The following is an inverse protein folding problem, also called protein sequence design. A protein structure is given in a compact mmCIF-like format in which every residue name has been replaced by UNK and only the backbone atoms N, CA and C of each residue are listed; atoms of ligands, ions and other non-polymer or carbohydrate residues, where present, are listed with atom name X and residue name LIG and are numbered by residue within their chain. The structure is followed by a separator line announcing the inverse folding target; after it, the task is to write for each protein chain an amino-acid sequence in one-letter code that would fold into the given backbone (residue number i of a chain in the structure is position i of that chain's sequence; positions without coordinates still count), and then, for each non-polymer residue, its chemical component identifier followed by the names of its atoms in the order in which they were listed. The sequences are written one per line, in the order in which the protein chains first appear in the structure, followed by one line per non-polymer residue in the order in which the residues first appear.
data_IF_954313020793
#
_entry.id   IF_954313020793
#
_cell.length_a   1.000
_cell.length_b   1.000
_cell.length_c   1.000
_cell.angle_alpha   90.00
_cell.angle_beta   90.00
_cell.angle_gamma   90.00
#
_symmetry.space_group_name_H-M   'P 1'
#
loop_
_entity.id
_entity.type
_entity.pdbx_description
1 polymer ?
#
# COMPACT_ATOMS: atom_id res chain seq x y z
N UNK A 1 19.35 -13.69 11.77
CA UNK A 1 18.44 -14.15 10.76
C UNK A 1 17.11 -14.55 11.20
N UNK A 2 16.54 -13.44 10.47
CA UNK A 2 14.97 -13.55 10.91
C UNK A 2 14.28 -14.39 10.16
N UNK A 3 13.59 -15.53 9.77
CA UNK A 3 13.09 -16.41 8.54
C UNK A 3 12.10 -15.34 8.30
N UNK A 4 11.87 -15.02 6.92
CA UNK A 4 10.86 -14.44 6.24
C UNK A 4 9.53 -14.81 6.83
N UNK A 5 8.74 -13.85 7.32
CA UNK A 5 7.10 -14.28 7.84
C UNK A 5 6.65 -14.68 6.15
N UNK A 6 5.29 -15.11 6.23
CA UNK A 6 4.68 -15.34 5.32
C UNK A 6 5.43 -15.78 3.73
N UNK A 7 7.05 -16.06 4.17
CA UNK A 7 7.67 -16.40 2.18
C UNK A 7 8.00 -15.40 1.96
N UNK A 8 7.71 -13.93 2.03
CA UNK A 8 8.00 -12.49 1.20
C UNK A 8 6.56 -12.55 0.74
N UNK A 9 5.70 -13.67 0.69
CA UNK A 9 4.16 -12.92 0.17
C UNK A 9 3.74 -11.69 1.02
N UNK A 10 2.68 -11.01 0.16
CA UNK A 10 1.60 -10.25 0.66
C UNK A 10 0.38 -10.48 0.56
N UNK A 11 0.00 -11.15 1.76
CA UNK A 11 -1.84 -10.46 1.81
C UNK A 11 -2.60 -9.70 1.44
N UNK A 12 -3.58 -9.26 0.03
CA UNK A 12 -4.06 -8.36 -0.19
C UNK A 12 -5.54 -8.55 -0.05
N UNK A 13 -6.12 -7.69 0.66
CA UNK A 13 -7.87 -7.59 -0.14
C UNK A 13 -8.35 -6.78 -0.29
N UNK A 14 -8.88 -7.07 -1.37
CA UNK A 14 -9.31 -5.92 -2.47
C UNK A 14 -10.82 -5.61 -2.12
N UNK A 15 -11.40 -4.37 -1.70
CA UNK A 15 -12.62 -3.40 -1.27
C UNK A 15 -14.11 -3.70 -2.30
N UNK A 16 -14.75 -4.58 -2.10
CA UNK A 16 -16.16 -4.15 -3.20
C UNK A 16 -17.44 -3.33 -2.68
N UNK A 17 -16.96 -3.08 -1.22
CA UNK A 17 -18.26 -2.76 -0.58
C UNK A 17 -17.31 -1.67 0.70
N UNK A 18 -18.37 -1.05 1.84
CA UNK A 18 -17.53 -0.25 2.43
C UNK A 18 -17.04 -0.91 3.83
N UNK A 19 -16.22 -2.12 3.15
CA UNK A 19 -15.29 -3.08 4.42
C UNK A 19 -14.31 -2.79 4.10
N UNK A 20 -13.72 -1.78 4.46
CA UNK A 20 -12.26 -1.06 4.71
C UNK A 20 -11.64 -1.70 5.93
N UNK A 21 -12.52 -1.22 7.32
CA UNK A 21 -12.11 -1.99 8.51
C UNK A 21 -11.64 -3.75 8.27
N UNK A 22 -12.39 -4.48 7.49
CA UNK A 22 -12.07 -5.87 7.60
C UNK A 22 -11.07 -6.15 7.23
N UNK A 23 -10.67 -5.61 6.05
CA UNK A 23 -9.73 -5.73 4.88
C UNK A 23 -8.38 -5.03 5.61
N UNK A 24 -8.57 -3.89 6.64
CA UNK A 24 -7.45 -3.57 7.33
C UNK A 24 -7.19 -4.21 8.10
N UNK A 25 -7.88 -4.96 9.10
CA UNK A 25 -7.40 -5.78 9.68
C UNK A 25 -6.95 -7.23 9.84
N UNK A 26 -7.35 -7.85 8.24
CA UNK A 26 -7.15 -8.99 7.66
C UNK A 26 -5.27 -8.86 7.19
N UNK A 27 -5.30 -7.69 6.88
CA UNK A 27 -4.12 -7.28 5.97
C UNK A 27 -2.71 -7.13 7.86
N UNK A 28 -3.73 -5.88 8.53
CA UNK A 28 -2.82 -6.29 9.89
C UNK A 28 -2.24 -7.21 10.22
N UNK A 29 -2.76 -8.52 10.39
CA UNK A 29 -2.84 -10.03 10.76
C UNK A 29 -1.61 -10.75 9.14
N UNK A 30 -1.89 -10.09 8.20
CA UNK A 30 -1.86 -11.09 6.62
C UNK A 30 -2.44 -12.34 6.75
N UNK A 31 -3.77 -12.24 6.86
CA UNK A 31 -4.44 -13.22 6.30
C UNK A 31 -5.71 -12.54 6.64
N UNK A 32 -7.14 -13.88 6.09
CA UNK A 32 -8.54 -13.93 6.42
C UNK A 32 -8.79 -14.40 7.58
N UNK A 33 -8.65 -13.70 9.02
CA UNK A 33 -9.01 -13.96 10.01
C UNK A 33 -10.01 -13.48 10.71
N UNK A 34 -10.72 -12.16 9.96
CA UNK A 34 -12.21 -11.96 10.59
C UNK A 34 -12.88 -11.57 9.08
N UNK A 35 -13.69 -11.69 9.27
CA UNK A 35 -15.09 -11.29 8.57
C UNK A 35 -16.08 -10.28 8.20
N UNK A 36 -16.85 -9.37 7.74
CA UNK A 36 -17.97 -8.83 8.48
C UNK A 36 -18.59 -9.07 9.29
N UNK A 37 -19.49 -10.67 9.51
CA UNK A 37 -19.66 -11.19 10.93
C UNK A 37 -18.99 -11.11 11.81
N UNK A 38 -17.84 -11.26 11.77
CA UNK A 38 -16.99 -11.26 13.77
C UNK A 38 -17.11 -9.84 13.59
N UNK A 39 -16.67 -9.15 12.89
CA UNK A 39 -16.14 -7.58 13.24
C UNK A 39 -17.93 -7.14 13.78
N UNK A 40 -18.99 -7.30 13.26
CA UNK A 40 -19.94 -6.99 13.62
C UNK A 40 -20.56 -7.54 14.66
N UNK A 41 -19.97 -9.06 15.40
CA UNK A 41 -20.08 -9.73 16.33
C UNK A 41 -19.84 -8.92 17.42
N UNK A 42 -18.20 -8.52 17.24
CA UNK A 42 -17.38 -7.51 18.46
C UNK A 42 -17.85 -6.57 18.64
N UNK A 43 -18.74 -5.64 17.46
CA UNK A 43 -18.90 -4.48 17.81
C UNK A 43 -20.41 -4.25 17.82
N UNK A 44 -21.33 -5.49 18.06
CA UNK A 44 -22.48 -5.42 19.41
C UNK A 44 -22.37 -6.42 20.43
N UNK A 45 -20.90 -6.80 20.96
CA UNK A 45 -20.69 -6.92 22.09
C UNK A 45 -19.70 -6.17 22.84
N UNK A 46 -19.39 -4.94 22.11
CA UNK A 46 -18.81 -3.58 22.77
C UNK A 46 -20.22 -3.08 23.20
N UNK A 47 -21.20 -2.57 21.88
CA UNK A 47 -22.43 -1.95 22.56
C UNK A 47 -23.34 -2.53 23.78
N UNK A 48 -22.98 -3.83 24.21
CA UNK A 48 -23.75 -4.34 25.27
C UNK A 48 -22.80 -3.45 25.85
N UNK A 49 -21.76 -4.11 26.32
CA UNK A 49 -20.88 -4.43 27.08
C UNK A 49 -20.76 -2.37 27.94
N UNK A 50 -21.04 -1.51 26.78
CA UNK A 50 -21.17 0.23 27.08
C UNK A 50 -22.18 0.43 27.92
N UNK A 51 -23.61 -0.14 27.22
CA UNK A 51 -24.51 -0.40 28.04
C UNK A 51 -24.57 -0.60 29.00
N UNK A 52 -24.05 -2.15 29.34
CA UNK A 52 -24.08 -2.28 30.41
C UNK A 52 -23.31 -2.12 31.61
N UNK A 53 -22.04 -1.12 31.06
CA UNK A 53 -21.61 -0.21 32.46
C UNK A 53 -22.22 1.17 32.65
N UNK A 54 -22.91 1.40 31.64
CA UNK A 54 -23.85 2.71 31.74
C UNK A 54 -25.20 2.47 32.58
N UNK A 55 -25.75 1.34 32.88
CA UNK A 55 -26.42 0.54 33.77
C UNK A 55 -25.64 0.96 34.90
N UNK A 56 -24.77 0.22 35.26
CA UNK A 56 -23.72 -0.03 36.59
C UNK A 56 -23.60 1.55 37.23
N UNK A 57 -23.29 2.23 36.27
CA UNK A 57 -22.69 3.70 37.14
C UNK A 57 -24.66 4.58 36.64
N UNK A 58 -24.99 4.48 35.96
CA UNK A 58 -26.57 5.30 36.47
C UNK A 58 -27.89 5.13 37.48
N UNK A 59 -26.85 4.04 38.09
CA UNK A 59 -27.68 3.90 39.56
C UNK A 59 -28.58 5.00 41.10
N UNK A 60 -27.80 6.68 39.92
CA UNK A 60 -28.48 7.81 40.74
C UNK A 60 -28.63 8.77 39.84
N UNK A 61 -29.17 8.52 38.52
CA UNK A 61 -29.69 9.74 37.51
C UNK A 61 -30.74 8.83 36.76
N UNK A 62 -31.79 9.45 37.02
CA UNK A 62 -33.28 9.39 36.04
C UNK A 62 -32.73 10.06 34.35
N UNK A 63 -33.43 9.63 33.44
CA UNK A 63 -33.49 10.31 32.01
C UNK A 63 -32.01 10.38 31.14
N UNK A 64 -31.38 9.57 31.26
CA UNK A 64 -29.76 9.41 30.72
C UNK A 64 -30.03 7.88 29.93
N UNK A 65 -31.07 7.68 28.89
CA UNK A 65 -31.52 6.83 28.13
C UNK A 65 -31.57 6.85 26.55
N UNK A 66 -30.71 7.73 25.97
CA UNK A 66 -30.32 8.07 24.83
C UNK A 66 -29.43 8.55 24.07
N UNK A 67 -28.39 7.73 24.75
CA UNK A 67 -26.91 7.86 23.78
C UNK A 67 -26.69 6.47 23.46
N UNK A 68 -27.50 6.20 22.68
CA UNK A 68 -26.95 4.06 22.27
C UNK A 68 -25.74 4.33 21.95
N UNK A 69 -24.69 3.80 22.17
CA UNK A 69 -23.21 3.61 21.49
C UNK A 69 -23.81 2.43 19.75
N UNK A 70 -22.95 3.07 19.22
CA UNK A 70 -23.50 2.34 17.89
C UNK A 70 -21.67 2.53 17.46
N UNK A 71 -21.02 0.94 17.95
CA UNK A 71 -19.65 0.62 17.38
C UNK A 71 -19.85 0.08 15.54
N UNK A 72 -20.84 0.20 15.00
CA UNK A 72 -20.32 -0.03 13.43
C UNK A 72 -21.66 1.28 12.83
N UNK A 73 -21.96 2.03 11.96
CA UNK A 73 -22.52 2.79 11.29
C UNK A 73 -23.83 2.71 10.53
N UNK A 74 -24.92 3.13 10.33
CA UNK A 74 -25.35 2.56 9.14
C UNK A 74 -24.51 2.57 7.67
N UNK A 75 -23.46 3.26 7.64
CA UNK A 75 -22.46 3.27 6.53
C UNK A 75 -22.14 2.02 6.13
N UNK A 76 -21.90 1.39 7.02
CA UNK A 76 -20.34 -0.02 7.53
C UNK A 76 -19.30 0.40 7.57
N UNK A 77 -18.63 1.54 8.11
CA UNK A 77 -17.65 1.75 8.87
C UNK A 77 -18.09 1.12 10.65
N UNK A 78 -16.67 1.31 10.92
CA UNK A 78 -16.07 0.24 12.25
C UNK A 78 -15.51 1.43 13.25
N UNK A 79 -15.95 1.24 14.34
CA UNK A 79 -15.38 1.94 15.69
C UNK A 79 -14.04 1.44 15.68
N UNK A 80 -12.75 2.46 15.88
CA UNK A 80 -11.74 1.86 16.39
C UNK A 80 -11.50 1.12 17.74
N UNK A 81 -12.43 1.08 18.39
CA UNK A 81 -12.57 0.40 19.08
C UNK A 81 -12.98 -1.21 19.11
N UNK A 82 -13.29 -1.38 17.67
CA UNK A 82 -13.59 -3.03 17.37
C UNK A 82 -12.37 -3.44 16.64
N UNK A 83 -11.56 -2.38 15.77
CA UNK A 83 -10.22 -2.95 15.55
C UNK A 83 -9.62 -3.32 16.73
N UNK A 84 -9.62 -2.49 17.73
CA UNK A 84 -8.80 -2.67 19.07
C UNK A 84 -8.93 -3.80 19.46
N UNK A 85 -10.32 -4.22 19.84
CA UNK A 85 -10.91 -5.70 20.16
C UNK A 85 -10.53 -6.78 19.14
N UNK A 86 -10.42 -6.74 17.90
CA UNK A 86 -9.91 -7.78 17.17
C UNK A 86 -8.71 -8.37 17.09
N UNK A 87 -7.85 -6.95 17.64
CA UNK A 87 -6.09 -6.97 17.73
C UNK A 87 -5.98 -7.56 18.56
N UNK A 88 -6.58 -7.20 19.84
CA UNK A 88 -6.28 -7.91 21.25
C UNK A 88 -6.73 -9.14 21.19
N UNK A 89 -7.08 -10.19 21.11
CA UNK A 89 -7.50 -11.27 20.35
C UNK A 89 -6.21 -11.75 19.92
N UNK A 90 -5.25 -10.92 19.37
CA UNK A 90 -3.63 -11.60 18.81
C UNK A 90 -2.91 -10.87 19.48
N UNK A 91 -2.87 -10.63 20.96
CA UNK A 91 -1.66 -10.13 21.49
C UNK A 91 -1.38 -8.78 21.44
N UNK A 92 -2.07 -7.82 20.31
CA UNK A 92 -1.73 -6.77 19.48
C UNK A 92 -2.56 -5.58 19.91
N UNK A 93 -1.43 -4.88 20.19
CA UNK A 93 -2.03 -3.26 20.92
C UNK A 93 -2.12 -2.12 19.79
N UNK A 94 -2.82 -1.18 19.88
CA UNK A 94 -3.21 -0.04 18.81
C UNK A 94 -3.12 1.07 19.91
N UNK A 95 -2.25 1.82 19.75
CA UNK A 95 -1.43 2.88 20.04
C UNK A 95 -1.91 4.10 18.90
N UNK A 96 -2.69 4.92 19.81
CA UNK A 96 -2.59 6.26 19.23
C UNK A 96 -1.41 6.82 18.77
N UNK A 97 -1.38 7.53 17.62
CA UNK A 97 0.37 7.65 16.87
C UNK A 97 0.92 9.33 18.00
N UNK A 98 -0.25 10.00 18.31
CA UNK A 98 0.00 11.05 19.32
C UNK A 98 0.36 10.69 20.79
N UNK A 99 -0.08 9.73 21.47
CA UNK A 99 0.88 9.44 22.39
C UNK A 99 2.32 8.81 23.01
N UNK A 100 2.74 9.60 24.27
CA UNK A 100 4.32 9.79 24.35
C UNK A 100 4.50 8.13 24.07
N UNK A 101 3.84 7.58 24.52
CA UNK A 101 4.39 5.88 24.16
C UNK A 101 4.58 5.33 22.72
N UNK A 102 4.33 6.10 21.66
CA UNK A 102 3.98 6.15 20.44
C UNK A 102 5.71 7.52 19.92
N UNK A 103 6.15 8.16 20.81
CA UNK A 103 7.66 9.23 20.49
C UNK A 103 8.79 8.32 19.53
N UNK A 104 8.85 7.09 20.07
CA UNK A 104 9.80 5.90 19.60
C UNK A 104 9.37 5.91 17.75
N UNK A 105 8.42 5.79 17.80
CA UNK A 105 7.87 5.36 16.30
C UNK A 105 7.85 7.14 15.69
N UNK A 106 7.34 7.96 16.15
CA UNK A 106 7.59 9.32 15.68
C UNK A 106 8.90 9.63 15.39
N UNK A 107 10.12 9.22 15.88
CA UNK A 107 11.87 9.44 15.57
C UNK A 107 12.01 8.23 14.42
N UNK A 108 11.83 6.94 14.91
CA UNK A 108 12.14 6.12 13.61
C UNK A 108 11.23 5.37 13.77
N UNK A 109 10.15 5.76 12.45
CA UNK A 109 8.88 4.64 12.17
C UNK A 109 9.38 3.64 11.46
N UNK A 110 10.77 3.44 11.13
CA UNK A 110 11.34 1.67 10.82
C UNK A 110 11.22 0.73 11.68
N UNK A 111 11.32 1.10 13.02
CA UNK A 111 11.61 -0.06 13.85
C UNK A 111 10.25 -0.87 14.43
N UNK A 112 8.96 0.42 14.27
CA UNK A 112 7.69 -1.10 14.02
C UNK A 112 7.32 -1.98 13.29
N UNK A 113 6.04 -2.11 13.05
CA UNK A 113 5.65 -3.55 12.09
C UNK A 113 4.22 -2.86 11.37
N UNK A 114 3.85 -2.48 11.82
CA UNK A 114 2.05 -1.91 11.03
C UNK A 114 1.62 -0.68 11.53
N UNK A 115 1.06 -0.05 10.81
CA UNK A 115 0.44 1.37 11.10
C UNK A 115 -0.97 1.43 10.98
N UNK A 116 -2.15 1.62 11.67
CA UNK A 116 -3.50 1.90 10.98
C UNK A 116 -3.76 3.33 10.55
N UNK A 117 -4.46 3.76 9.39
CA UNK A 117 -4.87 4.89 9.16
C UNK A 117 -6.39 5.20 9.20
N UNK A 118 -6.28 5.99 9.55
CA UNK A 118 -8.04 6.58 9.33
C UNK A 118 -8.57 8.42 9.07
N UNK A 119 -9.27 8.13 8.02
CA UNK A 119 -10.05 9.56 7.27
C UNK A 119 -11.11 9.63 6.40
N UNK A 120 -12.13 10.02 7.04
CA UNK A 120 -13.66 10.34 6.57
C UNK A 120 -14.09 8.76 6.05
N UNK A 121 -14.40 7.89 7.24
CA UNK A 121 -15.04 6.65 6.93
C UNK A 121 -13.94 5.59 6.26
N UNK A 122 -12.49 5.79 5.93
CA UNK A 122 -12.05 5.11 5.34
C UNK A 122 -10.69 4.39 6.30
N UNK A 123 -10.41 3.12 6.27
CA UNK A 123 -9.53 2.46 7.21
C UNK A 123 -8.25 2.02 5.84
N UNK A 124 -7.15 2.31 6.27
CA UNK A 124 -5.89 1.51 5.67
C UNK A 124 -4.97 0.79 6.33
N UNK A 125 -4.11 0.27 6.20
CA UNK A 125 -2.87 -0.30 6.95
C UNK A 125 -1.59 -0.14 5.96
N UNK A 126 -0.60 0.33 6.95
CA UNK A 126 0.30 0.94 6.50
C UNK A 126 1.43 -0.77 7.34
N UNK A 127 1.76 -2.26 6.60
CA UNK A 127 2.49 -2.93 7.22
C UNK A 127 3.80 -3.19 6.91
N UNK A 128 5.11 -3.44 7.73
CA UNK A 128 6.34 -3.92 7.14
C UNK A 128 6.21 -5.55 7.02
N UNK A 129 6.46 -6.18 5.84
CA UNK A 129 6.42 -7.13 5.78
C UNK A 129 7.85 -7.64 4.86
N UNK A 130 8.65 -8.65 5.23
CA UNK A 130 9.82 -9.23 5.13
C UNK A 130 10.86 -8.17 5.12
N UNK A 131 10.90 -6.96 5.90
CA UNK A 131 11.38 -5.81 6.58
C UNK A 131 12.02 -4.74 5.14
N UNK A 132 10.58 -4.77 4.29
CA UNK A 132 10.29 -3.73 3.40
C UNK A 132 8.63 -3.03 3.58
N UNK A 133 8.20 -1.92 3.43
CA UNK A 133 6.85 -1.57 4.02
C UNK A 133 6.16 -1.35 2.51
N UNK A 134 4.89 -1.42 3.18
CA UNK A 134 3.67 -1.56 1.78
C UNK A 134 2.71 -0.72 2.15
N UNK A 135 2.06 0.35 1.33
CA UNK A 135 0.39 0.64 1.57
C UNK A 135 -0.30 -0.65 1.32
N UNK A 136 -1.45 -1.07 2.21
CA UNK A 136 -2.23 -1.94 1.76
C UNK A 136 -4.10 -1.17 1.86
N UNK A 137 -4.02 -0.22 0.69
CA UNK A 137 -5.35 0.18 1.06
C UNK A 137 -5.68 -0.70 -0.10
N UNK A 138 -7.20 -0.68 0.39
CA UNK A 138 -8.18 -1.93 0.39
C UNK A 138 -8.96 -1.27 -1.45
N UNK A 139 -8.68 0.15 -1.31
CA UNK A 139 -9.12 0.42 -2.78
C UNK A 139 -7.99 0.45 -4.04
N UNK A 140 -6.79 0.15 -3.48
CA UNK A 140 -5.72 -0.56 -4.13
C UNK A 140 -5.90 -1.58 -4.74
N UNK A 141 -5.67 -1.77 -6.24
CA UNK A 141 -5.82 -3.70 -6.80
C UNK A 141 -4.66 -4.45 -6.76
N UNK A 142 -3.74 -3.82 -5.74
CA UNK A 142 -2.58 -4.72 -5.05
C UNK A 142 -1.75 -3.87 -4.14
N UNK A 143 -0.91 -4.00 -3.65
CA UNK A 143 -0.30 -3.45 -2.24
C UNK A 143 1.10 -2.49 -2.55
N UNK A 144 0.86 -1.06 -2.21
CA UNK A 144 2.34 -0.38 -2.94
C UNK A 144 2.95 -0.14 -2.13
N UNK A 145 4.55 -0.81 -2.77
CA UNK A 145 5.95 -0.29 -1.99
C UNK A 145 6.24 0.62 -1.61
N UNK A 146 6.19 0.85 0.03
CA UNK A 146 7.04 2.23 0.38
C UNK A 146 8.33 1.91 0.86
N UNK A 147 9.39 3.02 0.38
CA UNK A 147 10.68 3.43 0.47
C UNK A 147 10.87 3.44 1.89
N UNK A 148 11.60 3.26 2.58
CA UNK A 148 11.59 3.27 4.31
C UNK A 148 12.28 5.04 4.42
N UNK A 149 12.95 5.10 3.75
CA UNK A 149 13.37 6.98 3.19
C UNK A 149 12.06 7.76 3.37
N UNK A 150 11.07 7.46 2.28
CA UNK A 150 9.96 7.92 2.23
C UNK A 150 8.58 7.95 3.07
N UNK A 151 8.83 6.33 4.28
CA UNK A 151 7.46 6.39 5.25
C UNK A 151 7.52 7.44 6.05
N UNK A 152 8.47 7.89 6.74
CA UNK A 152 8.62 9.40 7.45
C UNK A 152 7.43 10.50 7.12
N UNK A 153 8.12 10.89 5.54
CA UNK A 153 7.30 11.69 4.98
C UNK A 153 6.03 11.27 5.04
N UNK A 154 5.44 10.29 4.48
CA UNK A 154 4.49 9.71 4.32
C UNK A 154 3.55 9.90 5.44
N UNK A 155 3.91 9.23 6.03
CA UNK A 155 3.21 9.79 7.73
C UNK A 155 2.97 11.36 7.87
N UNK A 156 4.07 12.23 8.43
CA UNK A 156 4.06 13.46 8.31
C UNK A 156 2.74 14.06 7.43
N UNK A 157 2.79 13.89 6.06
CA UNK A 157 1.80 13.98 4.91
C UNK A 157 0.14 13.39 5.49
N UNK A 158 0.28 12.36 5.66
CA UNK A 158 -0.66 12.30 6.67
C UNK A 158 -1.84 12.63 7.53
N UNK A 159 -0.29 12.90 8.48
CA UNK A 159 -0.42 13.58 9.74
C UNK A 159 -1.24 15.18 9.47
N UNK A 160 -0.50 15.72 8.34
CA UNK A 160 -0.72 17.44 7.67
C UNK A 160 -1.86 17.37 7.47
N UNK A 161 -2.69 16.55 6.95
CA UNK A 161 -3.71 16.54 6.16
C UNK A 161 -4.88 15.70 7.14
N UNK A 162 -4.72 15.82 8.48
CA UNK A 162 -5.40 15.04 9.48
C UNK A 162 -6.28 13.96 9.37
N UNK A 163 -5.60 12.85 8.98
CA UNK A 163 -5.33 11.69 9.24
C UNK A 163 -5.12 11.08 10.84
N UNK A 164 -6.09 10.39 11.32
CA UNK A 164 -5.88 9.78 12.45
C UNK A 164 -4.78 8.65 12.19
N UNK A 165 -3.79 8.43 13.00
CA UNK A 165 -2.78 6.88 12.08
C UNK A 165 -2.73 6.79 13.96
N UNK A 166 -2.92 5.25 13.72
CA UNK A 166 -2.50 4.25 15.15
C UNK A 166 -1.24 3.69 14.82
N UNK A 167 -0.66 3.18 15.42
CA UNK A 167 0.58 2.29 15.77
C UNK A 167 -0.02 0.93 16.07
N UNK A 168 0.14 -0.29 15.60
CA UNK A 168 -0.13 -1.74 15.93
C UNK A 168 1.66 -2.60 16.67
N UNK A 169 1.52 -2.69 17.68
CA UNK A 169 2.63 -3.61 18.66
C UNK A 169 2.06 -5.08 18.63
N UNK A 170 2.35 -5.68 18.90
CA UNK A 170 2.20 -7.10 19.37
C UNK A 170 2.59 -8.35 18.59
N UNK A 171 2.18 -9.42 18.70
CA UNK A 171 2.57 -10.88 18.21
C UNK A 171 1.87 -11.17 16.80
N UNK A 172 2.31 -10.36 15.62
CA UNK A 172 2.23 -10.66 14.46
C UNK A 172 1.58 -11.93 13.63
N UNK A 173 1.38 -12.70 13.18
CA UNK A 173 0.92 -13.92 12.23
C UNK A 173 2.77 -14.06 11.74
N UNK A 174 3.62 -15.46 11.45
CA UNK A 174 4.15 -15.43 10.98
C UNK A 174 4.53 -16.34 9.85
N UNK A 175 3.48 -17.19 10.07
CA UNK A 175 3.17 -18.31 8.74
C UNK A 175 2.14 -18.22 8.93
N UNK A 176 2.27 -18.20 6.91
CA UNK A 176 1.25 -18.10 6.25
C UNK A 176 0.20 -19.61 6.28
N UNK A 177 -1.11 -19.15 6.67
CA UNK A 177 -2.64 -20.18 6.99
C UNK A 177 -2.38 -21.00 5.54
N UNK A 178 -1.72 -20.66 4.84
CA UNK A 178 -2.46 -21.07 3.61
C UNK A 178 -1.46 -22.25 3.31
N UNK A 179 -2.07 -23.43 3.55
CA UNK A 179 -1.07 -24.95 2.66
C UNK A 179 -1.87 -24.90 1.42
N UNK A 180 -1.06 -25.13 0.10
CA UNK A 180 -0.88 -24.72 -0.79
C UNK A 180 -2.00 -24.93 -1.75
N UNK A 181 -3.49 -25.24 -1.38
CA UNK A 181 -5.02 -26.36 -1.57
C UNK A 181 -6.29 -25.02 -1.50
N UNK A 182 -6.40 -23.87 -0.85
CA UNK A 182 -7.34 -23.03 -0.47
C UNK A 182 -7.17 -21.41 -0.60
N UNK A 183 -6.29 -21.58 -1.54
CA UNK A 183 -5.99 -19.94 -2.28
C UNK A 183 -7.31 -19.30 -3.31
N UNK A 184 -8.77 -20.31 -2.79
CA UNK A 184 -9.50 -19.40 -3.61
C UNK A 184 -11.38 -19.16 -2.69
N UNK A 185 -11.04 -19.40 -0.84
CA UNK A 185 -11.93 -18.82 -0.33
C UNK A 185 -11.60 -16.84 -0.53
N UNK A 186 -12.41 -16.35 -1.50
CA UNK A 186 -12.49 -15.03 -2.48
C UNK A 186 -13.06 -13.83 -1.29
N UNK A 187 -11.99 -14.01 -0.64
CA UNK A 187 -11.84 -12.44 0.25
C UNK A 187 -10.60 -11.77 0.00
N UNK A 188 -9.38 -12.68 -0.48
CA UNK A 188 -8.31 -12.03 -0.17
C UNK A 188 -7.41 -12.64 -1.71
N UNK A 189 -6.24 -12.15 -2.01
CA UNK A 189 -5.58 -12.44 -2.69
C UNK A 189 -3.92 -12.19 -2.23
N UNK A 190 -3.09 -13.14 -2.66
CA UNK A 190 -1.92 -13.66 -2.27
C UNK A 190 -0.93 -12.92 -3.44
N UNK A 191 0.19 -12.29 -3.02
CA UNK A 191 0.79 -11.72 -3.98
C UNK A 191 2.22 -11.45 -3.99
N UNK A 192 3.46 -11.58 -4.81
CA UNK A 192 5.03 -11.48 -4.97
C UNK A 192 4.63 -10.21 -4.84
N UNK A 193 6.28 -9.81 -3.83
CA UNK A 193 6.30 -8.11 -4.25
C UNK A 193 6.58 -7.60 -5.38
N UNK A 194 6.92 -8.05 -6.87
CA UNK A 194 7.16 -8.50 -7.91
C UNK A 194 6.04 -7.73 -8.63
N UNK A 195 4.72 -8.77 -8.72
CA UNK A 195 3.81 -9.15 -9.28
C UNK A 195 2.50 -7.36 -8.11
N UNK A 196 2.63 -7.51 -7.16
CA UNK A 196 2.18 -6.38 -6.59
C UNK A 196 2.42 -5.30 -6.94
N UNK A 197 3.83 -5.04 -7.37
CA UNK A 197 4.52 -3.92 -8.13
C UNK A 197 3.94 -3.75 -9.87
N UNK A 198 4.08 -4.84 -10.62
CA UNK A 198 3.46 -4.44 -11.99
C UNK A 198 2.34 -4.60 -11.66
N UNK A 199 1.45 -5.22 -11.34
CA UNK A 199 0.07 -4.51 -10.93
C UNK A 199 -0.36 -2.91 -10.67
N UNK A 200 0.44 -2.51 -9.66
CA UNK A 200 0.93 -0.96 -9.53
C UNK A 200 0.85 -0.65 -10.82
N UNK A 201 2.33 -0.59 -11.20
CA UNK A 201 2.33 -0.13 -12.57
C UNK A 201 1.02 0.15 -13.69
N UNK A 202 1.30 -0.95 -13.65
CA UNK A 202 -0.01 -1.44 -14.74
C UNK A 202 -1.20 -0.74 -14.69
N UNK A 203 -2.12 -0.43 -13.39
CA UNK A 203 -2.90 0.56 -13.42
C UNK A 203 -2.88 1.70 -13.55
N UNK A 204 -1.51 2.29 -12.50
CA UNK A 204 -1.16 3.86 -12.80
C UNK A 204 -1.35 4.46 -14.45
N UNK A 205 -0.44 3.21 -15.13
CA UNK A 205 -0.63 3.52 -16.85
C UNK A 205 -2.15 3.77 -17.20
N UNK A 206 -3.07 2.98 -16.66
CA UNK A 206 -4.09 2.93 -17.47
C UNK A 206 -5.06 3.98 -17.06
N UNK A 207 -4.94 4.84 -15.81
CA UNK A 207 -5.37 6.65 -15.48
C UNK A 207 -5.04 7.19 -16.80
N UNK A 208 -3.96 7.07 -17.30
CA UNK A 208 -3.46 8.28 -18.10
C UNK A 208 -4.75 8.28 -19.52
N UNK A 209 -5.70 9.56 -19.32
CA UNK A 209 -6.74 9.59 -20.47
C UNK A 209 -6.33 9.62 -21.83
N UNK A 210 -6.45 8.69 -22.97
CA UNK A 210 -6.25 9.21 -24.11
C UNK A 210 -6.59 10.70 -24.64
N UNK A 211 -5.48 11.51 -24.77
CA UNK A 211 -6.02 13.18 -25.71
C UNK A 211 -6.34 12.61 -26.59
N UNK A 212 -7.77 13.25 -26.95
CA UNK A 212 -8.57 12.74 -28.40
C UNK A 212 -8.70 14.29 -28.40
N UNK A 213 -8.02 15.15 -29.80
CA UNK A 213 -7.99 16.24 -30.04
C UNK A 213 -9.31 17.06 -30.44
N UNK A 214 -10.04 17.73 -29.82
CA UNK A 214 -11.14 18.68 -30.56
C UNK A 214 -12.68 17.61 -30.68
N UNK A 215 -13.77 17.94 -30.38
CA UNK A 215 -14.09 19.74 -30.92
C UNK A 215 -15.03 20.52 -29.96
N UNK A 216 -15.03 22.05 -29.74
CA UNK A 216 -15.72 22.55 -29.14
C UNK A 216 -17.11 22.70 -28.32
N UNK A 217 -17.65 22.43 -27.55
CA UNK A 217 -18.92 23.58 -26.98
C UNK A 217 -18.73 23.94 -25.37
N UNK A 218 -19.61 24.98 -25.06
CA UNK A 218 -19.05 25.77 -23.65
C UNK A 218 -20.25 24.54 -22.46
N UNK A 219 -20.14 23.98 -21.54
CA UNK A 219 -20.53 24.90 -20.33
C UNK A 219 -20.23 24.70 -18.81
N UNK A 220 -19.85 25.25 -18.09
CA UNK A 220 -19.26 25.26 -16.63
C UNK A 220 -19.51 24.70 -16.11
N UNK A 221 -18.89 23.71 -14.97
CA UNK A 221 -18.80 23.82 -13.70
C UNK A 221 -17.45 23.11 -13.19
N UNK A 222 -17.28 23.36 -12.34
CA UNK A 222 -16.21 22.95 -10.93
C UNK A 222 -16.42 21.62 -10.50
N UNK A 223 -15.10 21.25 -10.39
CA UNK A 223 -15.13 20.91 -9.11
C UNK A 223 -13.55 20.65 -8.57
N UNK A 224 -13.44 21.07 -7.03
CA UNK A 224 -12.23 21.21 -6.44
C UNK A 224 -11.49 19.83 -5.77
N UNK A 225 -10.22 19.55 -6.11
CA UNK A 225 -9.08 18.68 -5.83
C UNK A 225 -7.90 19.37 -5.66
N UNK A 226 -7.19 19.47 -4.84
CA UNK A 226 -5.84 20.02 -5.00
C UNK A 226 -4.99 18.90 -5.01
N UNK A 227 -5.19 17.84 -4.29
CA UNK A 227 -3.85 16.74 -3.85
C UNK A 227 -3.46 15.79 -5.13
N UNK A 228 -3.88 16.42 -6.55
CA UNK A 228 -3.29 15.36 -7.89
C UNK A 228 -2.44 16.27 -8.08
N UNK A 229 -2.16 17.57 -8.39
CA UNK A 229 -0.90 18.25 -8.80
C UNK A 229 0.58 17.85 -8.56
N UNK A 230 0.86 17.14 -7.02
CA UNK A 230 1.99 17.27 -6.28
C UNK A 230 2.69 16.28 -6.83
N UNK A 231 2.17 15.41 -7.83
CA UNK A 231 2.66 13.87 -7.99
C UNK A 231 3.62 14.37 -9.46
N UNK A 232 2.07 15.58 -10.21
CA UNK A 232 2.81 15.19 -11.52
C UNK A 232 4.07 15.68 -11.94
N UNK A 233 5.41 15.86 -11.05
CA UNK A 233 6.77 16.46 -10.83
C UNK A 233 7.51 15.60 -10.94
N UNK A 234 7.44 14.75 -10.90
CA UNK A 234 8.43 13.49 -10.78
C UNK A 234 8.45 12.67 -12.10
N UNK A 235 7.26 12.17 -13.12
CA UNK A 235 7.06 11.75 -13.87
C UNK A 235 7.81 12.46 -15.43
N UNK A 236 7.64 13.78 -15.44
CA UNK A 236 8.16 14.97 -16.47
C UNK A 236 9.61 14.46 -16.95
N UNK A 237 10.17 14.44 -15.50
CA UNK A 237 11.77 14.19 -15.69
C UNK A 237 12.57 13.12 -16.15
N UNK A 238 11.87 12.55 -16.03
CA UNK A 238 12.13 10.83 -16.52
C UNK A 238 11.92 10.49 -17.63
N UNK A 239 11.01 10.64 -17.90
CA UNK A 239 10.80 10.26 -19.94
C UNK A 239 11.54 11.63 -21.03
N UNK A 240 11.93 12.57 -20.45
CA UNK A 240 12.56 13.67 -20.73
C UNK A 240 14.29 13.34 -20.93
N UNK A 241 14.68 12.63 -19.80
CA UNK A 241 15.95 12.33 -19.54
C UNK A 241 16.39 10.83 -20.51
N UNK A 242 15.38 9.85 -20.31
CA UNK A 242 15.14 8.33 -21.44
C UNK A 242 15.02 8.97 -22.90
N UNK A 243 14.61 10.35 -23.56
CA UNK A 243 14.63 11.06 -24.40
C UNK A 243 15.94 11.44 -24.86
N UNK A 244 16.78 12.31 -24.11
CA UNK A 244 17.72 12.97 -24.37
C UNK A 244 18.80 11.67 -23.74
N UNK A 245 19.01 10.71 -23.53
CA UNK A 245 19.89 9.28 -23.07
C UNK A 245 20.08 8.82 -24.76
N UNK A 246 18.42 8.65 -25.28
CA UNK A 246 18.19 7.63 -26.66
C UNK A 246 18.89 8.28 -27.45
N UNK A 247 18.60 9.55 -27.57
CA UNK A 247 19.21 10.37 -28.62
C UNK A 247 20.34 10.70 -29.14
N UNK A 248 21.33 10.76 -27.73
CA UNK A 248 22.62 10.43 -27.56
C UNK A 248 23.11 9.23 -28.00
N UNK A 249 22.43 8.37 -27.59
CA UNK A 249 22.92 7.28 -28.67
C UNK A 249 22.66 7.01 -30.09
N UNK A 250 22.07 7.32 -30.51
CA UNK A 250 21.51 7.87 -32.19
C UNK A 250 22.21 8.09 -32.72
N UNK A 251 23.01 9.90 -32.47
CA UNK A 251 24.10 9.97 -33.04
C UNK A 251 25.37 10.03 -33.10
N UNK A 252 25.86 9.38 -32.19
CA UNK A 252 26.89 8.24 -31.73
C UNK A 252 27.36 6.73 -33.07
N UNK A 253 27.43 7.48 -33.95
CA UNK A 253 27.67 6.29 -35.53
C UNK A 253 28.64 6.65 -36.20
N UNK A 254 29.40 6.15 -37.03
CA UNK A 254 30.85 6.85 -38.09
C UNK A 254 29.85 7.21 -39.42
N UNK A 255 30.38 8.35 -39.66
CA UNK A 255 29.72 8.42 -41.26
C UNK A 255 30.50 7.27 -42.56
N UNK A 256 29.96 7.23 -43.07
CA UNK A 256 30.60 6.23 -44.32
C UNK A 256 31.35 7.50 -45.33
N UNK A 257 32.32 6.75 -45.58
CA UNK A 257 32.66 7.44 -47.23
C UNK A 257 33.64 6.89 -47.83
N UNK A 258 33.11 6.55 -48.68
CA UNK A 258 33.46 5.13 -50.12
C UNK A 258 34.64 6.01 -51.53
N UNK A 259 35.75 5.76 -51.76
CA UNK A 259 36.40 6.27 -52.69
C UNK A 259 37.25 5.01 -53.11
N UNK A 260 36.81 4.55 -54.18
CA UNK A 260 37.44 3.91 -55.87
C UNK A 260 38.40 3.37 -55.64
N UNK A 261 38.01 1.78 -56.20
CA UNK A 261 38.86 1.06 -57.39
C UNK A 261 40.41 1.08 -57.41
N UNK A 262 41.18 0.00 -57.58
CA UNK A 262 41.96 -0.48 -58.37
C UNK A 262 42.84 -1.52 -57.94
N UNK A 263 43.08 -2.00 -59.08
CA UNK A 263 43.63 -3.96 -58.65
C UNK A 263 45.08 -3.87 -59.81
N UNK A 264 46.11 -4.03 -59.65
CA UNK A 264 46.50 -5.92 -59.60
C UNK A 264 47.19 -6.61 -59.02
N UNK A 265 47.28 -7.79 -59.23
CA UNK A 265 48.29 -8.99 -59.23
C UNK A 265 49.26 -9.34 -58.78
N UNK A 266 50.06 -10.34 -58.58
CA UNK A 266 51.16 -11.51 -58.39
C UNK A 266 52.23 -11.34 -57.17
N UNK A 267 52.27 -12.74 -56.74
CA UNK A 267 53.25 -13.55 -56.26
C UNK A 267 54.19 -13.63 -54.96
N UNK A 268 54.23 -14.60 -54.50
CA UNK A 268 54.76 -15.78 -53.45
C UNK A 268 55.84 -14.81 -52.13
N UNK A 269 56.47 -15.70 -51.36
CA UNK A 269 56.98 -17.18 -51.25
C UNK A 269 57.31 -16.93 -49.87
N UNK A 270 57.64 -17.89 -48.77
CA UNK A 270 57.18 -19.08 -48.53
C UNK A 270 58.06 -19.36 -47.27
N UNK A 271 58.22 -20.39 -46.32
CA UNK A 271 59.11 -20.87 -45.19
C UNK A 271 58.23 -20.81 -44.02
N UNK A 272 58.17 -21.39 -42.77
CA UNK A 272 58.79 -22.56 -41.96
C UNK A 272 59.88 -21.19 -41.35
N UNK A 273 60.24 -22.15 -40.25
CA UNK A 273 60.56 -23.39 -39.18
C UNK A 273 60.16 -23.46 -37.67
N UNK A 274 59.97 -24.63 -36.89
CA UNK A 274 60.18 -24.93 -35.81
C UNK A 274 60.50 -24.25 -34.23
N UNK A 275 59.49 -24.93 -33.47
CA UNK A 275 60.47 -25.65 -32.15
C UNK A 275 61.63 -25.44 -32.05
N UNK A 276 61.56 -25.69 -30.46
CA UNK A 276 61.29 -26.35 -29.32
C UNK A 276 60.19 -25.97 -28.24
#
# INVERSE_FOLDING_TARGET
MERASNGGMLYHEVQESKLCAVHCVNTVLQGPFFSEFDLAALASDLDSKERQMMLQGAASAGDFLSEESHNVSLGGDFSIQVLQKALEVWDSQVIPFDCPVAEPAQVDPELENAFICHLHDHWFCIRKVNGEWYNFDSLYAAPQHLSKFYLSAYLDSLKGSGWSIFLVRGNFPKECPISSTEASNGYGQWLSPEDAERITKSCNLTQVPPQRNMTQQHTERLPSSADADMHLLSDMEDDDLRAAIAASLMDSSPATASAVVSTPKTENEDIKEKTP
#
